data_IF_967334050084
#
_entry.id   IF_967334050084
#
_cell.length_a   1.000
_cell.length_b   1.000
_cell.length_c   1.000
_cell.angle_alpha   90.00
_cell.angle_beta   90.00
_cell.angle_gamma   90.00
#
_symmetry.space_group_name_H-M   'P 1'
#
loop_
_entity.id
_entity.type
_entity.pdbx_description
1 polymer ?
#
# COMPACT_ATOMS: atom_id res chain seq x y z
N UNK A 1 -15.53 16.85 15.07
CA UNK A 1 -14.35 17.15 14.41
C UNK A 1 -14.24 15.39 13.28
N UNK A 2 -13.51 15.99 12.56
CA UNK A 2 -14.27 14.99 11.04
C UNK A 2 -13.00 13.81 11.66
N UNK A 3 -12.90 12.46 10.87
CA UNK A 3 -11.61 11.81 11.42
C UNK A 3 -10.90 11.98 10.33
N UNK A 4 -9.78 11.62 10.83
CA UNK A 4 -7.98 11.34 9.61
C UNK A 4 -8.29 9.91 9.43
N UNK A 5 -8.12 9.39 8.07
CA UNK A 5 -7.96 8.17 7.65
C UNK A 5 -6.03 7.40 7.58
N UNK A 6 -5.34 7.05 7.72
CA UNK A 6 -4.05 7.35 7.55
C UNK A 6 -3.81 5.41 7.11
N UNK A 7 -3.28 6.16 6.29
CA UNK A 7 -2.76 4.86 5.22
C UNK A 7 -1.15 4.36 5.58
N UNK A 8 -0.61 2.90 5.81
CA UNK A 8 0.40 2.87 5.99
C UNK A 8 0.73 1.47 5.32
N UNK A 9 1.51 1.30 4.60
CA UNK A 9 1.61 0.36 3.58
C UNK A 9 3.18 0.40 2.84
N UNK A 10 2.99 -1.38 1.96
CA UNK A 10 4.26 -1.17 1.50
C UNK A 10 4.04 -1.93 0.24
N UNK A 11 4.53 -2.52 -1.03
CA UNK A 11 3.93 -3.18 -2.18
C UNK A 11 3.08 -4.27 -1.52
N UNK A 12 2.86 -4.84 -0.66
CA UNK A 12 2.17 -6.06 -0.63
C UNK A 12 0.96 -6.37 0.99
N UNK A 13 1.49 -4.96 1.86
CA UNK A 13 0.77 -4.96 3.05
C UNK A 13 0.17 -3.67 3.05
N UNK A 14 -0.86 -3.07 4.06
CA UNK A 14 -1.34 -2.26 4.36
C UNK A 14 -2.20 -2.07 5.37
N UNK A 15 -1.96 -1.27 6.38
CA UNK A 15 -3.20 -1.00 7.31
C UNK A 15 -3.96 -0.08 7.14
N UNK A 16 -4.89 0.50 7.35
CA UNK A 16 -5.76 1.33 7.43
C UNK A 16 -6.35 2.26 9.06
N UNK A 17 -6.15 3.05 9.51
CA UNK A 17 -5.86 3.97 10.73
C UNK A 17 -6.62 4.45 10.72
N UNK A 18 -7.76 4.83 11.66
CA UNK A 18 -8.45 6.20 11.92
C UNK A 18 -7.99 7.19 13.01
N UNK A 19 -8.33 8.20 13.43
CA UNK A 19 -7.87 9.11 14.58
C UNK A 19 -8.80 10.21 14.09
N UNK A 20 -8.92 11.11 15.57
CA UNK A 20 -10.32 12.43 15.34
C UNK A 20 -9.02 12.96 16.08
N UNK A 21 -8.01 12.68 16.68
CA UNK A 21 -6.99 14.17 17.01
C UNK A 21 -5.53 13.68 16.66
N UNK A 22 -5.17 14.92 17.52
CA UNK A 22 -3.33 14.38 16.90
C UNK A 22 -2.62 14.08 17.88
N UNK A 23 -3.23 13.84 19.10
CA UNK A 23 -2.65 13.85 20.58
C UNK A 23 -2.87 11.72 20.77
N UNK A 24 -4.08 11.60 20.54
CA UNK A 24 -4.43 9.90 20.71
C UNK A 24 -3.42 8.82 19.61
N UNK A 25 -3.61 7.52 20.08
CA UNK A 25 -3.04 6.66 19.31
C UNK A 25 -3.62 5.95 18.09
N UNK A 26 -3.74 6.22 16.95
CA UNK A 26 -4.88 5.86 16.09
C UNK A 26 -5.24 4.53 16.45
N UNK A 27 -6.47 4.19 15.68
CA UNK A 27 -7.09 2.85 16.03
C UNK A 27 -7.26 2.19 14.50
N UNK A 28 -6.40 0.82 14.29
CA UNK A 28 -6.70 0.26 13.17
C UNK A 28 -8.34 0.14 12.54
N UNK A 29 -8.41 -0.04 11.83
CA UNK A 29 -9.60 -0.25 10.94
C UNK A 29 -9.87 -1.61 9.88
N UNK A 30 -8.68 -1.49 9.37
CA UNK A 30 -8.25 -2.92 8.55
C UNK A 30 -7.14 -2.97 8.15
N UNK A 31 -6.77 -4.15 7.84
CA UNK A 31 -5.41 -4.75 6.66
C UNK A 31 -5.90 -5.28 5.60
N UNK A 32 -5.10 -5.29 4.94
CA UNK A 32 -5.03 -5.26 3.30
C UNK A 32 -3.96 -6.31 3.38
N UNK A 33 -3.68 -6.87 2.29
CA UNK A 33 -2.81 -8.03 1.80
C UNK A 33 -2.83 -8.31 0.26
N UNK A 34 -1.89 -8.29 -0.34
CA UNK A 34 -1.34 -8.99 -1.58
C UNK A 34 -0.37 -9.90 -1.39
N UNK A 35 -1.03 -11.29 -1.83
CA UNK A 35 0.16 -11.89 -0.92
C UNK A 35 1.18 -12.39 -2.16
N UNK A 36 0.70 -12.18 -3.88
CA UNK A 36 1.65 -12.55 -4.71
C UNK A 36 2.66 -10.95 -4.76
N UNK A 37 2.42 -9.51 -4.49
CA UNK A 37 3.63 -8.62 -4.22
C UNK A 37 4.42 -9.29 -3.28
N UNK A 38 4.12 -10.23 -2.28
CA UNK A 38 5.16 -10.56 -1.52
C UNK A 38 6.04 -11.72 -1.65
N UNK A 39 5.36 -12.59 -2.87
CA UNK A 39 6.64 -13.92 -3.29
C UNK A 39 7.52 -13.66 -4.73
N UNK A 40 8.52 -13.76 -4.44
CA UNK A 40 9.65 -14.19 -4.71
C UNK A 40 9.04 -14.52 -6.24
N UNK A 41 9.72 -13.79 -7.61
CA UNK A 41 9.45 -14.94 -8.67
C UNK A 41 9.56 -15.90 -9.02
N UNK A 42 10.84 -16.49 -8.17
CA UNK A 42 10.88 -17.77 -8.30
C UNK A 42 9.68 -18.71 -7.40
N UNK A 43 9.49 -18.01 -6.38
CA UNK A 43 8.01 -18.85 -5.77
C UNK A 43 6.98 -18.78 -6.66
N UNK A 44 6.73 -17.45 -7.27
CA UNK A 44 5.37 -17.77 -8.11
C UNK A 44 4.94 -18.56 -9.15
N UNK A 45 6.39 -18.82 -9.49
CA UNK A 45 7.13 -19.57 -10.91
C UNK A 45 7.01 -21.03 -10.15
N UNK A 46 7.36 -21.48 -8.95
CA UNK A 46 7.22 -22.85 -8.82
C UNK A 46 5.75 -23.46 -8.20
N UNK A 47 4.56 -22.65 -8.31
CA UNK A 47 3.24 -23.59 -8.89
C UNK A 47 3.51 -24.07 -9.76
N UNK A 48 4.35 -23.78 -10.86
CA UNK A 48 4.40 -24.67 -12.11
C UNK A 48 5.35 -25.28 -11.90
N UNK A 49 5.15 -27.14 -11.89
CA UNK A 49 6.24 -27.92 -12.44
C UNK A 49 7.14 -27.69 -13.42
N UNK A 50 8.37 -27.46 -12.66
CA UNK A 50 8.90 -27.60 -13.52
C UNK A 50 9.82 -27.22 -14.42
N UNK A 51 9.61 -27.26 -14.47
CA UNK A 51 10.42 -26.54 -14.89
C UNK A 51 11.31 -25.94 -15.12
N UNK A 52 11.01 -26.27 -15.78
CA UNK A 52 11.90 -25.86 -15.94
C UNK A 52 12.22 -25.11 -16.68
N UNK A 53 12.46 -24.89 -16.60
CA UNK A 53 12.81 -24.39 -17.24
C UNK A 53 12.92 -23.54 -17.74
N UNK A 54 13.35 -24.31 -17.75
CA UNK A 54 13.30 -23.88 -18.36
C UNK A 54 13.54 -23.29 -18.65
N UNK A 55 13.83 -23.46 -19.06
CA UNK A 55 13.97 -23.31 -18.59
C UNK A 55 14.06 -22.67 -19.20
N UNK A 56 13.99 -23.22 -18.92
CA UNK A 56 13.84 -22.18 -19.92
C UNK A 56 14.44 -22.14 -20.33
N UNK A 57 14.38 -21.74 -20.36
CA UNK A 57 14.77 -20.86 -20.39
C UNK A 57 14.46 -20.63 -21.08
N UNK A 58 14.70 -20.75 -21.10
CA UNK A 58 14.57 -19.59 -21.40
C UNK A 58 15.16 -19.02 -21.68
N UNK A 59 15.18 -18.86 -21.97
CA UNK A 59 15.13 -17.80 -21.49
C UNK A 59 15.00 -17.14 -21.92
N UNK A 60 14.68 -17.05 -21.92
CA UNK A 60 14.39 -16.23 -21.80
C UNK A 60 14.86 -15.43 -21.86
N UNK A 61 14.47 -15.45 -21.02
CA UNK A 61 14.59 -14.55 -21.00
C UNK A 61 14.38 -14.00 -20.40
N UNK A 62 14.54 -14.27 -20.46
CA UNK A 62 14.75 -13.94 -19.90
C UNK A 62 14.12 -13.16 -19.21
N UNK A 63 14.10 -12.70 -18.98
CA UNK A 63 14.13 -11.33 -18.54
C UNK A 63 12.91 -11.42 -17.93
N UNK A 64 13.00 -11.32 -16.60
CA UNK A 64 11.70 -11.10 -16.25
C UNK A 64 11.66 -10.04 -15.99
N UNK A 65 11.12 -9.24 -16.58
CA UNK A 65 10.95 -8.16 -16.35
C UNK A 65 10.07 -7.58 -15.20
N UNK A 66 11.28 -6.25 -14.58
CA UNK A 66 10.34 -5.52 -13.81
C UNK A 66 9.29 -5.28 -13.24
N UNK A 67 8.89 -5.31 -14.72
CA UNK A 67 6.71 -5.41 -14.98
C UNK A 67 6.09 -5.65 -13.98
N UNK A 68 6.58 -7.53 -13.52
CA UNK A 68 5.73 -7.93 -13.25
C UNK A 68 5.67 -7.61 -11.92
N UNK A 69 7.04 -6.73 -10.76
CA UNK A 69 6.68 -6.29 -9.63
C UNK A 69 5.81 -4.77 -9.71
N UNK A 70 6.11 -4.18 -10.60
CA UNK A 70 5.12 -2.74 -10.84
C UNK A 70 3.65 -3.27 -10.78
N UNK A 71 3.93 -4.38 -11.64
CA UNK A 71 2.27 -4.67 -11.69
C UNK A 71 1.81 -5.04 -10.44
N UNK A 72 2.23 -5.72 -9.99
CA UNK A 72 1.58 -6.06 -8.58
C UNK A 72 1.44 -4.77 -7.74
N UNK A 73 2.44 -3.84 -8.14
CA UNK A 73 2.37 -2.43 -6.86
C UNK A 73 0.81 -1.84 -7.58
N UNK A 74 0.75 -1.96 -8.62
CA UNK A 74 -0.17 -0.96 -9.43
C UNK A 74 -1.74 -1.97 -8.99
N UNK A 75 -1.87 -3.24 -9.00
CA UNK A 75 -2.95 -3.70 -8.18
C UNK A 75 -3.32 -3.65 -7.08
N UNK A 76 -2.25 -3.49 -6.30
CA UNK A 76 -2.35 -3.00 -5.04
C UNK A 76 -2.79 -2.18 -4.45
N UNK A 77 -2.06 -1.35 -5.18
CA UNK A 77 -1.96 0.48 -5.03
C UNK A 77 -3.64 0.91 -5.26
N UNK A 78 -4.52 -0.18 -6.51
CA UNK A 78 -5.92 0.14 -6.68
C UNK A 78 -6.46 -0.06 -5.49
N UNK A 79 -6.77 -1.47 -5.28
CA UNK A 79 -7.41 -1.72 -4.05
C UNK A 79 -7.34 -1.05 -2.55
N UNK A 80 -5.90 -0.51 -2.10
CA UNK A 80 -6.19 0.90 -1.48
C UNK A 80 -6.65 1.26 -2.02
N UNK A 81 -6.68 2.00 -2.74
CA UNK A 81 -7.34 3.49 -3.40
C UNK A 81 -9.13 3.09 -3.59
N UNK A 82 -9.71 1.75 -4.38
CA UNK A 82 -10.90 1.18 -3.93
C UNK A 82 -11.34 1.77 -2.43
N UNK A 83 -10.73 1.14 -1.87
CA UNK A 83 -11.16 1.11 -0.45
C UNK A 83 -11.53 2.37 0.27
N UNK A 84 -10.27 3.21 -0.10
CA UNK A 84 -10.50 4.45 0.58
C UNK A 84 -11.43 5.48 -0.50
N UNK A 85 -11.77 5.04 -1.73
CA UNK A 85 -12.63 5.55 -2.17
C UNK A 85 -13.90 5.68 -1.80
N UNK A 86 -14.38 4.29 -1.66
CA UNK A 86 -15.69 3.42 -0.65
C UNK A 86 -15.96 4.48 0.77
N UNK A 87 -14.96 4.53 2.08
CA UNK A 87 -14.99 6.09 2.50
C UNK A 87 -14.86 6.88 2.50
N UNK A 88 -14.62 7.72 1.49
CA UNK A 88 -14.78 8.77 1.67
C UNK A 88 -15.83 8.82 0.72
N UNK A 89 -16.71 8.33 0.27
CA UNK A 89 -18.10 8.26 -0.69
C UNK A 89 -19.13 8.10 0.86
N UNK A 90 -18.85 7.29 1.52
CA UNK A 90 -19.04 7.16 2.68
C UNK A 90 -19.31 8.26 4.08
N UNK A 91 -18.38 9.15 3.97
CA UNK A 91 -18.15 10.25 4.95
C UNK A 91 -17.05 9.63 5.73
N UNK A 92 -16.37 8.59 5.59
CA UNK A 92 -15.87 8.20 7.20
C UNK A 92 -14.94 9.01 7.63
N UNK A 93 -14.23 9.40 6.75
CA UNK A 93 -12.83 10.96 6.75
C UNK A 93 -13.14 11.76 5.69
N UNK A 94 -12.40 12.80 6.59
CA UNK A 94 -12.16 14.45 6.08
C UNK A 94 -11.10 14.69 5.49
N UNK A 95 -9.60 13.61 6.11
CA UNK A 95 -8.50 14.01 5.63
C UNK A 95 -7.68 12.84 5.87
N UNK A 96 -6.70 12.56 5.00
CA UNK A 96 -5.86 11.51 4.56
C UNK A 96 -4.28 11.72 4.71
N UNK A 97 -3.85 10.77 5.48
CA UNK A 97 -2.44 10.33 5.84
C UNK A 97 -1.86 9.59 4.89
N UNK A 98 -0.38 9.76 4.08
CA UNK A 98 -0.35 7.91 3.39
C UNK A 98 1.13 7.95 4.32
N UNK A 99 1.59 6.80 4.25
CA UNK A 99 2.70 6.25 4.62
C UNK A 99 3.37 5.13 3.89
N UNK A 100 3.99 5.31 3.27
CA UNK A 100 4.71 3.92 2.36
C UNK A 100 5.93 4.50 1.85
N UNK A 101 7.09 3.61 1.71
CA UNK A 101 8.30 3.58 0.98
C UNK A 101 8.04 4.54 -0.42
N UNK A 102 9.32 5.04 -0.58
CA UNK A 102 9.08 6.52 -1.69
C UNK A 102 8.69 5.22 -2.88
N UNK A 103 8.74 4.21 -3.39
CA UNK A 103 8.15 3.61 -4.73
C UNK A 103 7.17 3.55 -4.61
N UNK A 104 6.43 2.90 -3.96
CA UNK A 104 5.33 3.02 -3.66
C UNK A 104 4.33 3.55 -3.66
N UNK A 105 4.93 4.90 -2.49
CA UNK A 105 4.14 5.91 -2.22
C UNK A 105 3.95 6.73 -3.91
N UNK A 106 4.71 6.41 -4.85
CA UNK A 106 4.74 7.07 -5.78
C UNK A 106 3.42 6.68 -6.47
N UNK A 107 3.36 4.92 -7.02
CA UNK A 107 2.55 4.47 -7.29
C UNK A 107 0.94 4.57 -6.81
N UNK A 108 0.77 4.66 -5.44
CA UNK A 108 -0.14 5.18 -4.55
C UNK A 108 -1.18 6.41 -5.31
N UNK A 109 -0.19 7.06 -4.91
CA UNK A 109 -0.87 8.36 -5.19
C UNK A 109 -1.03 8.82 -6.90
N UNK A 110 -0.41 7.96 -8.17
CA UNK A 110 -0.78 7.98 -9.30
C UNK A 110 -2.29 7.53 -9.15
N UNK A 111 -2.51 6.48 -8.47
CA UNK A 111 -4.02 6.20 -8.05
C UNK A 111 -4.78 6.63 -7.94
N UNK A 112 -4.73 7.80 -6.97
CA UNK A 112 -5.52 8.37 -6.78
C UNK A 112 -6.41 9.29 -7.46
N UNK A 113 -7.57 9.85 -7.01
CA UNK A 113 -8.61 10.54 -8.09
C UNK A 113 -8.28 12.01 -7.26
N UNK A 114 -8.54 12.62 -7.95
CA UNK A 114 -8.33 14.32 -7.55
C UNK A 114 -9.19 14.47 -6.36
N UNK A 115 -10.22 14.26 -5.88
CA UNK A 115 -11.08 14.20 -4.47
C UNK A 115 -10.76 13.70 -3.71
N UNK A 116 -9.71 12.27 -3.80
CA UNK A 116 -8.98 11.83 -2.52
C UNK A 116 -7.42 12.49 -2.73
N UNK A 117 -6.83 12.81 -3.88
CA UNK A 117 -5.91 13.51 -3.83
C UNK A 117 -6.22 15.24 -2.45
N UNK A 118 -6.92 15.42 -2.99
CA UNK A 118 -7.53 16.83 -2.43
C UNK A 118 -7.56 16.40 -0.52
N UNK A 119 -7.87 15.81 -0.14
CA UNK A 119 -7.88 15.29 1.02
C UNK A 119 -6.42 14.84 1.69
N UNK A 120 -5.55 14.73 1.11
CA UNK A 120 -4.50 13.85 1.49
C UNK A 120 -3.47 15.18 1.88
N UNK A 121 -3.78 14.67 3.49
CA UNK A 121 -2.68 16.11 4.50
C UNK A 121 -1.60 16.17 4.99
N UNK A 122 -1.27 14.65 4.82
CA UNK A 122 0.28 14.34 5.21
C UNK A 122 0.61 12.91 4.31
N UNK A 123 2.07 13.33 3.91
CA UNK A 123 2.81 12.27 3.80
C UNK A 123 4.17 11.70 4.04
N UNK A 124 3.84 10.53 4.28
CA UNK A 124 5.38 9.74 5.44
C UNK A 124 6.40 8.78 4.02
N UNK A 125 7.50 9.12 3.44
CA UNK A 125 8.06 8.17 2.86
C UNK A 125 8.72 7.40 3.48
N UNK A 126 8.28 6.37 4.70
CA UNK A 126 8.88 5.37 4.89
C UNK A 126 8.15 4.28 5.52
N UNK A 127 8.67 3.01 5.57
CA UNK A 127 8.00 1.77 6.17
C UNK A 127 7.66 1.89 7.33
N UNK A 128 6.39 2.05 7.85
CA UNK A 128 6.05 1.97 8.91
C UNK A 128 5.40 0.93 9.82
N UNK A 129 4.72 0.09 8.74
CA UNK A 129 3.81 -1.11 9.25
C UNK A 129 4.64 -1.89 10.15
N UNK A 130 5.48 -1.88 10.61
CA UNK A 130 5.73 -2.91 12.07
C UNK A 130 5.54 -1.95 13.18
N UNK A 131 5.73 -0.70 13.02
CA UNK A 131 5.75 0.15 14.25
C UNK A 131 4.51 0.19 14.88
N UNK A 132 4.12 0.28 16.18
CA UNK A 132 2.93 0.69 16.40
C UNK A 132 2.11 1.85 16.95
N UNK A 133 0.88 1.38 16.96
CA UNK A 133 0.17 3.08 16.17
C UNK A 133 0.54 4.46 17.20
N UNK A 134 0.56 4.34 18.08
CA UNK A 134 1.87 5.57 18.90
C UNK A 134 2.88 6.23 18.06
N UNK A 135 3.39 5.10 17.65
CA UNK A 135 4.76 5.59 16.93
C UNK A 135 4.48 5.91 15.63
N UNK A 136 3.55 5.68 14.99
CA UNK A 136 2.89 6.12 13.38
C UNK A 136 2.17 7.44 14.04
N UNK A 137 1.94 7.59 14.65
CA UNK A 137 1.12 8.63 15.63
C UNK A 137 2.29 10.22 15.31
N UNK A 138 3.27 9.57 15.82
CA UNK A 138 4.42 10.29 16.37
C UNK A 138 5.25 10.78 15.17
N UNK A 139 5.30 9.84 14.19
CA UNK A 139 5.98 10.16 12.80
C UNK A 139 4.95 11.56 12.20
N UNK A 140 3.99 11.44 12.32
CA UNK A 140 2.82 12.12 11.15
C UNK A 140 2.75 13.49 11.74
N UNK A 141 2.83 13.39 13.62
CA UNK A 141 2.20 14.84 14.01
C UNK A 141 3.09 15.17 15.02
N UNK A 142 4.01 14.58 15.16
CA UNK A 142 5.04 15.44 16.22
C UNK A 142 6.28 15.95 15.71
#
# INVERSE_FOLDING_TARGET
MEPTWIVVADSSKARILTTRNRVQAPTDIVALDHPEGRMKPQEINSDRPGRTFDSHGDGRHGMEPPDVHHHHQEVFAKQIVDYLEKGRHDGKFSQLALVAPPQFLGVLRQKLNGQLGKLVSHTVQKNLLEQDNESIRAHLFD
#
